data_IF_015047408134
#
_entry.id   IF_015047408134
#
_cell.length_a   1.000
_cell.length_b   1.000
_cell.length_c   1.000
_cell.angle_alpha   90.00
_cell.angle_beta   90.00
_cell.angle_gamma   90.00
#
_symmetry.space_group_name_H-M   'P 1'
#
loop_
_entity.id
_entity.type
_entity.pdbx_description
1 polymer ?
#
# COMPACT_ATOMS: atom_id res chain seq x y z
N UNK A 1 23.37 3.08 11.66
CA UNK A 1 23.13 3.82 9.76
C UNK A 1 23.48 2.69 9.54
N UNK A 2 22.10 2.21 8.60
CA UNK A 2 22.80 1.17 7.87
C UNK A 2 22.44 1.94 6.64
N UNK A 3 23.86 1.89 5.84
CA UNK A 3 24.54 2.11 4.34
C UNK A 3 23.75 2.38 3.41
N UNK A 4 22.41 1.43 3.56
CA UNK A 4 20.97 1.75 2.46
C UNK A 4 20.70 2.68 1.68
N UNK A 5 20.11 3.36 2.62
CA UNK A 5 19.55 4.66 2.42
C UNK A 5 21.08 6.00 2.00
N UNK A 6 21.71 5.95 1.99
CA UNK A 6 22.77 6.81 1.42
C UNK A 6 23.26 6.47 -0.01
N UNK A 7 23.16 4.72 -0.03
CA UNK A 7 23.62 4.01 -1.48
C UNK A 7 22.23 4.23 -2.25
N UNK A 8 21.12 4.78 -1.49
CA UNK A 8 19.96 4.86 -2.73
C UNK A 8 20.21 6.36 -2.95
N UNK A 9 20.00 7.30 -2.67
CA UNK A 9 20.67 8.75 -2.70
C UNK A 9 21.59 9.04 -3.75
N UNK A 10 22.73 8.33 -3.63
CA UNK A 10 23.76 8.00 -4.73
C UNK A 10 23.55 7.80 -6.28
N UNK A 11 22.52 6.72 -6.04
CA UNK A 11 22.50 6.11 -7.08
C UNK A 11 21.85 6.74 -8.19
N UNK A 12 20.34 7.51 -7.30
CA UNK A 12 19.33 8.24 -8.42
C UNK A 12 20.46 9.42 -9.06
N UNK A 13 21.48 9.26 -8.82
CA UNK A 13 22.55 10.78 -9.75
C UNK A 13 23.09 9.86 -11.05
N UNK A 14 22.58 8.34 -10.99
CA UNK A 14 23.26 7.69 -12.31
C UNK A 14 22.80 6.89 -13.20
N UNK A 15 21.55 7.15 -13.43
CA UNK A 15 20.61 6.49 -14.35
C UNK A 15 20.36 6.84 -15.55
N UNK A 16 20.79 6.15 -16.45
CA UNK A 16 20.53 5.98 -17.94
C UNK A 16 19.18 5.85 -18.04
N UNK A 17 18.11 6.92 -19.07
CA UNK A 17 16.77 6.94 -19.59
C UNK A 17 16.38 5.86 -19.88
N UNK A 18 15.81 4.66 -19.55
CA UNK A 18 15.04 3.79 -20.39
C UNK A 18 14.04 4.06 -21.00
N UNK A 19 14.06 4.60 -22.26
CA UNK A 19 12.47 4.76 -22.77
C UNK A 19 12.03 3.46 -23.46
N UNK A 20 11.38 2.36 -22.96
CA UNK A 20 10.95 1.05 -23.21
C UNK A 20 11.02 0.81 -21.87
N UNK A 21 9.53 0.72 -21.17
CA UNK A 21 8.80 0.04 -20.23
C UNK A 21 8.66 -1.56 -20.08
N UNK A 22 8.98 -2.00 -21.31
CA UNK A 22 8.89 -3.48 -21.18
C UNK A 22 9.81 -4.45 -20.93
N UNK A 23 11.10 -3.75 -20.64
CA UNK A 23 11.89 -4.74 -19.83
C UNK A 23 11.88 -4.52 -18.52
N UNK A 24 10.74 -5.19 -18.15
CA UNK A 24 10.54 -5.22 -16.34
C UNK A 24 12.22 -5.88 -16.29
N UNK A 25 12.90 -5.00 -15.14
CA UNK A 25 14.15 -5.75 -14.46
C UNK A 25 13.80 -6.54 -13.94
N UNK A 26 12.59 -7.33 -13.61
CA UNK A 26 12.65 -9.04 -12.76
C UNK A 26 12.81 -10.06 -14.07
N UNK A 27 13.81 -10.42 -14.06
CA UNK A 27 13.96 -11.76 -15.16
C UNK A 27 13.39 -13.05 -14.52
N UNK A 28 12.83 -13.24 -13.53
CA UNK A 28 13.13 -14.27 -12.69
C UNK A 28 12.03 -13.76 -11.57
N UNK A 29 10.23 -14.13 -11.60
CA UNK A 29 9.52 -14.10 -10.30
C UNK A 29 9.59 -14.83 -9.33
N UNK A 30 10.29 -16.07 -9.83
CA UNK A 30 10.56 -16.84 -8.49
C UNK A 30 11.36 -16.17 -7.52
N UNK A 31 12.36 -16.10 -7.86
CA UNK A 31 13.36 -15.42 -7.25
C UNK A 31 13.31 -14.00 -6.81
N UNK A 32 12.56 -13.16 -7.51
CA UNK A 32 12.37 -12.17 -6.90
C UNK A 32 11.10 -12.18 -5.77
N UNK A 33 10.23 -12.91 -5.67
CA UNK A 33 9.83 -13.27 -4.74
C UNK A 33 10.13 -13.86 -3.30
N UNK A 34 11.01 -14.76 -3.47
CA UNK A 34 11.72 -15.40 -2.76
C UNK A 34 12.66 -14.86 -2.00
N UNK A 35 13.71 -13.72 -2.63
CA UNK A 35 14.54 -12.66 -1.96
C UNK A 35 13.90 -11.78 -0.87
N UNK A 36 12.66 -11.51 -1.35
CA UNK A 36 11.72 -10.59 -0.84
C UNK A 36 11.83 -11.23 0.85
N UNK A 37 10.66 -12.12 0.35
CA UNK A 37 10.68 -12.87 1.84
C UNK A 37 11.59 -13.29 2.62
N UNK A 38 12.82 -13.96 2.05
CA UNK A 38 14.24 -13.88 2.60
C UNK A 38 14.71 -12.99 3.54
N UNK A 39 14.48 -11.75 2.94
CA UNK A 39 14.64 -10.33 3.52
C UNK A 39 14.09 -10.15 4.71
N UNK A 40 12.51 -9.91 4.21
CA UNK A 40 11.49 -9.50 5.53
C UNK A 40 11.47 -10.37 6.64
N UNK A 41 11.95 -11.88 6.42
CA UNK A 41 12.23 -13.01 7.38
C UNK A 41 13.44 -12.51 8.70
N UNK A 42 14.18 -11.97 7.93
CA UNK A 42 15.53 -11.11 8.66
C UNK A 42 15.52 -10.12 9.18
N UNK A 43 14.20 -9.04 9.05
CA UNK A 43 13.96 -7.66 9.64
C UNK A 43 13.42 -8.38 11.25
N UNK A 44 14.07 -7.33 12.25
CA UNK A 44 13.22 -7.01 13.19
C UNK A 44 11.78 -6.92 13.50
N UNK A 45 10.76 -8.12 13.83
CA UNK A 45 9.44 -7.31 14.27
C UNK A 45 9.13 -6.39 15.03
N UNK A 46 9.88 -5.30 14.80
CA UNK A 46 9.52 -4.08 15.51
C UNK A 46 8.91 -2.83 14.61
N UNK A 47 8.36 -1.69 15.26
CA UNK A 47 7.73 -0.70 14.21
C UNK A 47 9.54 0.11 13.47
N UNK A 48 10.43 0.12 14.21
CA UNK A 48 11.78 0.69 13.61
C UNK A 48 12.20 -0.38 12.40
N UNK A 49 12.10 -1.20 12.66
CA UNK A 49 12.17 -2.26 11.60
C UNK A 49 11.10 -2.36 10.40
N UNK A 50 10.12 -2.38 10.82
CA UNK A 50 8.96 -2.39 9.31
C UNK A 50 9.08 -1.22 8.68
N UNK A 51 9.59 0.11 8.94
CA UNK A 51 10.02 1.58 8.58
C UNK A 51 11.74 1.30 8.21
N UNK A 52 12.30 0.41 7.82
CA UNK A 52 13.28 0.15 7.17
C UNK A 52 14.29 1.69 8.36
N UNK A 53 14.40 1.27 9.68
CA UNK A 53 15.08 2.30 10.93
C UNK A 53 14.87 3.81 11.11
N UNK A 54 13.31 4.06 9.93
CA UNK A 54 13.06 5.11 10.20
C UNK A 54 11.29 5.42 11.32
N UNK A 55 11.65 4.28 12.12
CA UNK A 55 10.66 4.25 13.23
C UNK A 55 10.24 5.86 13.74
N UNK A 56 10.73 6.44 13.83
CA UNK A 56 10.58 8.32 14.53
C UNK A 56 9.58 9.05 13.18
N UNK A 57 9.32 8.19 11.61
CA UNK A 57 8.20 9.24 11.11
C UNK A 57 6.95 8.20 11.07
N UNK A 58 6.76 7.46 12.03
CA UNK A 58 5.31 6.75 12.65
C UNK A 58 4.35 7.85 12.99
N UNK A 59 4.74 8.60 13.69
CA UNK A 59 3.76 8.89 14.19
C UNK A 59 3.36 10.35 12.75
N UNK A 60 3.96 11.02 12.40
CA UNK A 60 3.95 11.99 11.17
C UNK A 60 3.16 11.32 10.26
N UNK A 61 3.22 9.83 10.03
CA UNK A 61 2.63 9.02 8.82
C UNK A 61 1.02 8.98 8.86
N UNK A 62 0.65 8.21 10.39
CA UNK A 62 -0.52 7.74 10.65
C UNK A 62 -1.46 9.37 10.81
N UNK A 63 -0.62 10.52 11.48
CA UNK A 63 -1.44 11.53 11.59
C UNK A 63 -1.91 12.05 10.17
N UNK A 64 -0.85 12.40 9.26
CA UNK A 64 -1.37 11.90 7.68
C UNK A 64 -2.45 11.29 6.99
N UNK A 65 -2.18 10.06 7.34
CA UNK A 65 -3.37 9.06 6.93
C UNK A 65 -4.25 9.55 7.20
N UNK A 66 -4.65 9.56 9.01
CA UNK A 66 -5.72 9.95 9.69
C UNK A 66 -6.95 11.01 8.63
N UNK A 67 -5.87 11.97 9.07
CA UNK A 67 -6.49 13.42 8.27
C UNK A 67 -6.82 13.14 6.52
N UNK A 68 -6.20 12.11 6.10
CA UNK A 68 -6.63 11.92 4.97
C UNK A 68 -7.86 10.86 4.82
N UNK A 69 -7.69 9.83 5.35
CA UNK A 69 -9.41 9.32 5.45
C UNK A 69 -10.03 9.39 6.16
N UNK A 70 -10.32 10.44 6.99
CA UNK A 70 -11.72 11.27 7.56
C UNK A 70 -12.43 11.69 6.83
N UNK A 71 -11.36 12.68 4.95
CA UNK A 71 -12.14 13.51 4.29
C UNK A 71 -13.31 12.40 3.74
N UNK A 72 -13.54 11.16 4.01
CA UNK A 72 -13.96 10.20 2.91
C UNK A 72 -15.33 9.32 3.52
N UNK A 73 -14.44 9.06 5.07
CA UNK A 73 -15.42 8.22 6.20
C UNK A 73 -16.77 8.77 6.87
N UNK A 74 -18.07 8.36 6.67
CA UNK A 74 -18.46 9.09 7.67
C UNK A 74 -20.04 7.91 7.16
N UNK A 75 -20.86 8.84 7.95
CA UNK A 75 -22.62 8.13 7.40
C UNK A 75 -22.78 9.50 5.76
N UNK A 76 -23.93 8.66 4.95
CA UNK A 76 -24.58 9.69 3.99
C UNK A 76 -24.19 9.11 2.48
N UNK A 77 -24.46 9.58 1.89
CA UNK A 77 -24.85 9.13 0.54
C UNK A 77 -22.50 9.96 -0.01
N UNK A 78 -22.66 8.49 -0.72
CA UNK A 78 -21.51 9.09 -1.55
C UNK A 78 -20.01 9.19 -0.14
N UNK A 79 -20.38 8.53 0.95
CA UNK A 79 -19.28 8.26 2.23
C UNK A 79 -19.10 6.87 2.20
N UNK A 80 -17.85 6.62 2.18
CA UNK A 80 -17.02 5.34 2.96
C UNK A 80 -17.52 5.21 4.24
N UNK A 81 -17.86 3.44 4.33
CA UNK A 81 -18.42 3.24 5.89
C UNK A 81 -17.09 2.57 7.04
N UNK A 82 -17.50 2.33 7.69
CA UNK A 82 -16.16 2.23 9.00
C UNK A 82 -16.42 0.93 9.32
N UNK A 83 -17.44 0.12 8.63
CA UNK A 83 -17.11 -1.21 9.45
C UNK A 83 -16.40 -2.26 9.47
N UNK A 84 -15.18 -2.59 8.40
CA UNK A 84 -14.17 -3.80 7.97
C UNK A 84 -13.30 -2.82 7.00
N UNK A 85 -11.77 -3.04 7.20
CA UNK A 85 -10.37 -2.74 6.59
C UNK A 85 -9.63 -4.04 6.81
N UNK A 86 -9.51 -3.63 5.55
CA UNK A 86 -7.86 -4.89 4.91
C UNK A 86 -6.47 -3.73 5.01
N UNK A 87 -5.80 -4.42 5.56
CA UNK A 87 -4.35 -4.01 5.90
C UNK A 87 -3.22 -4.91 5.67
N UNK A 88 -3.04 -4.78 4.16
CA UNK A 88 -1.96 -5.32 3.07
C UNK A 88 -0.60 -4.88 3.38
N UNK A 89 0.57 -5.87 3.55
CA UNK A 89 1.63 -5.96 3.53
C UNK A 89 1.43 -5.36 5.04
N UNK A 90 0.88 -5.73 6.06
CA UNK A 90 0.38 -5.12 7.75
C UNK A 90 1.86 -5.31 8.39
N UNK A 91 2.86 -6.06 8.24
CA UNK A 91 3.68 -6.75 9.41
C UNK A 91 3.24 -7.07 10.52
N UNK A 92 4.17 -6.09 11.41
CA UNK A 92 3.05 -6.24 12.98
C UNK A 92 2.35 -5.58 13.48
N UNK A 93 1.29 -4.66 12.45
CA UNK A 93 -0.18 -4.32 12.51
C UNK A 93 -0.17 -3.19 13.21
N UNK A 94 1.22 -2.30 12.21
CA UNK A 94 1.16 -1.27 13.14
C UNK A 94 0.55 -0.27 11.95
N UNK A 95 -0.16 0.15 10.97
CA UNK A 95 -1.07 0.67 10.52
C UNK A 95 -2.46 -0.10 11.20
N UNK A 96 -2.60 -1.37 11.43
CA UNK A 96 -3.96 -1.79 11.83
C UNK A 96 -3.88 -0.89 13.46
N UNK A 97 -3.29 -1.14 14.80
CA UNK A 97 -3.30 -0.48 15.68
C UNK A 97 -3.53 1.22 15.77
N UNK A 98 -2.69 1.80 14.97
CA UNK A 98 -2.61 3.16 14.94
C UNK A 98 -3.78 3.83 13.90
N UNK A 99 -3.59 3.50 12.94
CA UNK A 99 -4.87 4.03 11.80
C UNK A 99 -5.86 3.29 11.64
N UNK A 100 -5.79 1.81 11.65
CA UNK A 100 -7.38 1.70 11.21
C UNK A 100 -8.52 1.16 12.42
N UNK A 101 -8.07 0.25 13.11
CA UNK A 101 -8.70 0.16 14.75
C UNK A 101 -9.62 1.55 15.21
N UNK A 102 -8.49 2.54 15.25
CA UNK A 102 -9.61 3.78 15.72
C UNK A 102 -10.57 4.18 14.73
N UNK A 103 -10.93 3.56 13.60
CA UNK A 103 -11.46 4.31 12.49
C UNK A 103 -12.99 3.26 12.08
N UNK A 104 -11.98 1.66 11.97
CA UNK A 104 -13.13 1.02 12.04
C UNK A 104 -13.26 -0.55 12.93
N UNK A 105 -14.58 -1.21 12.74
CA UNK A 105 -15.30 -2.02 13.86
C UNK A 105 -14.41 -3.07 13.87
N UNK A 106 -14.06 -3.63 12.64
CA UNK A 106 -12.78 -4.26 12.09
C UNK A 106 -11.96 -4.48 11.54
N UNK A 107 -10.77 -5.42 11.01
CA UNK A 107 -9.75 -4.97 10.58
C UNK A 107 -9.21 -6.81 10.30
N UNK A 108 -9.07 -6.88 8.75
CA UNK A 108 -7.99 -8.22 8.39
C UNK A 108 -6.65 -7.86 8.20
N UNK A 109 -5.98 -8.31 8.48
CA UNK A 109 -4.42 -8.16 8.21
C UNK A 109 -4.51 -9.41 7.22
N UNK A 110 -3.57 -9.15 5.96
CA UNK A 110 -2.67 -9.67 5.08
C UNK A 110 -0.94 -9.43 4.96
N UNK A 111 -0.17 -10.55 5.53
CA UNK A 111 1.67 -10.35 5.09
C UNK A 111 2.03 -11.70 5.08
N UNK A 112 3.08 -12.00 4.00
CA UNK A 112 3.81 -13.00 3.82
C UNK A 112 4.19 -13.68 5.20
N UNK A 113 4.52 -12.77 5.93
CA UNK A 113 5.74 -13.42 6.94
C UNK A 113 4.58 -13.81 7.92
N UNK A 114 4.99 -15.05 8.41
CA UNK A 114 3.95 -15.58 9.93
C UNK A 114 4.19 -14.57 11.09
N UNK A 115 5.99 -14.54 11.33
CA UNK A 115 6.23 -13.96 12.05
C UNK A 115 5.63 -12.71 12.87
N UNK A 116 5.43 -11.80 11.61
CA UNK A 116 5.17 -11.07 12.00
C UNK A 116 3.79 -10.76 11.85
N UNK A 117 2.86 -11.66 11.82
CA UNK A 117 1.29 -11.99 12.17
C UNK A 117 1.05 -12.48 13.38
N UNK A 118 1.92 -13.68 13.58
CA UNK A 118 2.08 -13.62 15.46
C UNK A 118 3.05 -12.74 16.02
N UNK A 119 3.38 -11.58 15.95
CA UNK A 119 4.01 -10.53 16.54
C UNK A 119 3.09 -9.55 16.97
N UNK A 120 2.17 -9.40 15.96
CA UNK A 120 0.87 -8.74 15.78
C UNK A 120 0.10 -8.87 16.90
N UNK A 121 -0.13 -10.01 16.65
CA UNK A 121 -1.21 -10.57 17.82
C UNK A 121 -0.82 -9.78 19.76
N UNK A 122 0.08 -9.88 19.94
CA UNK A 122 0.66 -9.61 20.55
C UNK A 122 0.86 -7.91 20.68
N UNK A 123 1.53 -7.63 19.69
CA UNK A 123 1.87 -5.85 19.93
C UNK A 123 0.20 -5.25 19.69
N UNK A 124 -0.83 -5.82 19.18
CA UNK A 124 -2.08 -5.04 19.45
C UNK A 124 -2.59 -4.61 20.50
N UNK A 125 -2.47 -5.78 21.73
CA UNK A 125 -2.75 -6.19 22.58
C UNK A 125 -4.43 -6.63 22.72
N UNK A 126 -5.16 -6.00 23.90
CA UNK A 126 -6.54 -6.22 23.99
C UNK A 126 -7.40 -5.74 22.31
N UNK A 127 -6.80 -5.08 21.51
CA UNK A 127 -7.28 -4.28 19.92
C UNK A 127 -7.36 -5.39 19.43
N UNK A 128 -6.16 -6.82 19.59
CA UNK A 128 -6.03 -7.69 18.59
C UNK A 128 -7.61 -8.81 18.36
N UNK A 129 -8.44 -8.56 19.60
CA UNK A 129 -10.11 -8.97 19.50
C UNK A 129 -10.97 -8.37 18.43
N UNK A 130 -10.39 -7.57 17.75
CA UNK A 130 -11.38 -6.72 16.59
C UNK A 130 -10.47 -7.28 15.40
N UNK A 131 -9.80 -7.97 15.34
CA UNK A 131 -8.92 -8.59 13.97
C UNK A 131 -10.07 -9.61 14.00
N UNK A 132 -10.32 -9.97 12.54
CA UNK A 132 -10.89 -11.17 11.89
C UNK A 132 -9.97 -12.46 11.77
N UNK A 133 -9.23 -11.77 10.90
CA UNK A 133 -8.28 -12.55 10.23
C UNK A 133 -7.35 -12.22 10.14
N UNK A 134 -6.18 -13.32 10.04
CA UNK A 134 -4.95 -13.01 9.77
C UNK A 134 -4.23 -13.88 8.83
N UNK A 135 -4.40 -13.43 7.53
CA UNK A 135 -4.01 -14.31 6.19
C UNK A 135 -2.56 -13.93 6.35
N UNK A 136 -1.55 -15.12 5.89
CA UNK A 136 -0.16 -15.76 5.97
C UNK A 136 0.12 -16.24 4.14
N UNK A 137 -0.08 -15.08 3.66
CA UNK A 137 -0.14 -15.19 2.22
C UNK A 137 0.61 -13.87 1.45
N UNK A 138 1.16 -14.04 0.40
CA UNK A 138 1.43 -13.20 -0.89
C UNK A 138 0.59 -12.63 -1.58
N UNK A 139 0.94 -11.31 -1.63
CA UNK A 139 -0.28 -10.53 -2.22
C UNK A 139 -0.44 -11.06 -3.99
N UNK A 140 0.60 -11.45 -4.46
CA UNK A 140 0.23 -12.25 -5.43
C UNK A 140 -0.71 -13.02 -5.50
N UNK A 141 -0.63 -13.73 -4.95
CA UNK A 141 -2.30 -14.81 -4.39
C UNK A 141 -3.33 -14.82 -3.03
N UNK A 142 -3.20 -13.41 -3.00
CA UNK A 142 -4.30 -13.00 -2.00
C UNK A 142 -5.53 -12.90 -2.76
N UNK A 143 -6.39 -13.30 -1.88
CA UNK A 143 -8.02 -13.41 -2.81
C UNK A 143 -8.94 -12.60 -1.06
N UNK A 144 -9.00 -11.10 -1.59
CA UNK A 144 -9.69 -10.87 -0.77
C UNK A 144 -11.26 -11.38 -0.49
N UNK A 145 -12.17 -11.20 0.70
CA UNK A 145 -13.22 -11.79 0.53
C UNK A 145 -14.11 -11.08 -0.41
N UNK A 146 -14.97 -11.55 -1.05
CA UNK A 146 -16.29 -10.50 -1.78
C UNK A 146 -16.62 -9.66 -0.94
N UNK A 147 -16.86 -8.64 -1.07
CA UNK A 147 -17.58 -7.16 -0.61
C UNK A 147 -17.75 -7.32 0.48
N UNK A 148 -16.30 -7.31 1.14
CA UNK A 148 -16.04 -7.06 2.60
C UNK A 148 -15.61 -6.09 3.43
N UNK A 149 -14.74 -5.45 2.80
CA UNK A 149 -13.83 -3.82 3.25
C UNK A 149 -14.66 -2.90 2.61
N UNK A 150 -14.89 -1.69 3.52
CA UNK A 150 -15.15 -0.27 3.42
C UNK A 150 -13.53 -0.01 2.86
N UNK A 151 -12.87 0.03 3.56
CA UNK A 151 -11.43 0.43 3.01
C UNK A 151 -10.43 -0.58 3.44
N UNK A 152 -9.50 -0.82 1.61
CA UNK A 152 -8.13 -1.84 1.51
C UNK A 152 -7.27 -0.81 1.57
N UNK A 153 -6.69 -0.86 2.87
CA UNK A 153 -5.36 0.02 3.14
C UNK A 153 -3.91 -0.62 2.53
N UNK A 154 -3.08 -0.07 1.42
CA UNK A 154 -1.72 -1.01 0.92
C UNK A 154 -0.58 0.16 1.35
N UNK A 155 0.18 -0.09 2.04
CA UNK A 155 1.06 1.02 2.32
C UNK A 155 2.70 -0.15 2.16
N UNK A 156 3.34 0.52 1.15
CA UNK A 156 4.89 0.13 1.05
C UNK A 156 4.99 -1.39 1.44
N UNK A 157 4.39 -1.63 0.45
CA UNK A 157 4.47 -3.13 -0.47
C UNK A 157 4.21 -3.02 -1.63
N UNK A 158 3.77 -2.41 -2.37
CA UNK A 158 3.27 -2.37 -3.68
C UNK A 158 4.63 -2.57 -4.63
N UNK A 159 5.94 -2.09 -3.99
CA UNK A 159 6.81 -2.69 -4.85
C UNK A 159 7.38 -3.80 -4.89
N UNK A 160 6.89 -4.54 -4.12
CA UNK A 160 7.04 -6.16 -3.46
C UNK A 160 6.21 -7.03 -4.51
N UNK A 161 5.89 -6.33 -5.62
CA UNK A 161 4.63 -6.82 -6.60
C UNK A 161 5.18 -6.87 -8.38
N UNK A 162 5.42 -7.40 -8.90
CA UNK A 162 5.84 -7.34 -10.21
C UNK A 162 4.54 -6.55 -10.90
N UNK A 163 4.01 -6.05 -11.88
CA UNK A 163 3.60 -4.95 -12.92
C UNK A 163 2.23 -6.54 -13.21
N UNK A 164 2.20 -7.17 -13.74
CA UNK A 164 1.26 -7.73 -13.61
C UNK A 164 0.59 -7.96 -12.44
N UNK A 165 1.22 -8.80 -11.70
CA UNK A 165 0.74 -9.27 -10.15
C UNK A 165 -0.14 -7.92 -9.59
N UNK A 166 0.85 -6.92 -9.56
CA UNK A 166 -0.03 -5.27 -8.96
C UNK A 166 -1.16 -5.15 -9.67
N UNK A 167 -1.73 -5.34 -10.76
CA UNK A 167 -3.28 -5.12 -11.44
C UNK A 167 -3.66 -6.20 -11.21
N UNK A 168 -3.39 -7.42 -11.31
CA UNK A 168 -4.20 -8.41 -10.95
C UNK A 168 -4.84 -8.41 -9.37
N UNK A 169 -4.03 -7.77 -8.87
CA UNK A 169 -4.39 -8.19 -7.15
C UNK A 169 -5.16 -6.47 -6.79
N UNK A 170 -4.94 -5.57 -7.29
CA UNK A 170 -5.95 -4.24 -6.94
C UNK A 170 -7.26 -5.02 -7.76
N UNK A 171 -7.17 -5.48 -9.20
CA UNK A 171 -8.33 -6.20 -9.60
C UNK A 171 -9.38 -7.11 -8.86
N UNK A 172 -8.66 -8.18 -8.38
CA UNK A 172 -9.16 -8.59 -6.64
C UNK A 172 -9.41 -7.64 -5.44
N UNK A 173 -8.79 -6.65 -5.21
CA UNK A 173 -9.22 -5.73 -4.49
C UNK A 173 -10.19 -5.10 -5.01
N UNK A 174 -10.60 -4.93 -6.18
CA UNK A 174 -11.89 -4.04 -6.53
C UNK A 174 -13.37 -4.91 -6.17
N UNK A 175 -13.37 -6.13 -6.12
CA UNK A 175 -14.46 -7.00 -5.88
C UNK A 175 -14.38 -7.45 -4.57
N UNK A 176 -13.69 -6.93 -3.57
CA UNK A 176 -13.19 -7.13 -2.30
C UNK A 176 -14.35 -5.90 -1.50
N UNK A 177 -14.57 -4.83 -2.42
CA UNK A 177 -14.89 -3.54 -1.70
C UNK A 177 -16.77 -3.68 -1.55
N UNK A 178 -17.36 -3.07 -0.54
CA UNK A 178 -18.30 -2.58 -0.32
C UNK A 178 -19.21 -2.08 -1.02
N UNK A 179 -20.09 -0.92 -1.36
CA UNK A 179 -20.73 -0.03 -1.79
C UNK A 179 -19.81 1.06 -1.32
N UNK A 180 -19.02 1.97 -1.89
CA UNK A 180 -18.54 2.81 -2.12
C UNK A 180 -17.63 2.90 -1.11
N UNK A 181 -16.68 1.64 -1.21
CA UNK A 181 -15.25 0.97 -0.66
C UNK A 181 -14.26 1.68 -1.41
N UNK A 182 -13.08 1.76 -0.57
CA UNK A 182 -12.04 2.58 -1.46
C UNK A 182 -10.83 1.33 -1.42
N UNK A 183 -10.06 1.55 -2.16
CA UNK A 183 -8.45 1.50 -2.39
C UNK A 183 -7.73 2.36 -1.56
N UNK A 184 -6.93 2.41 -1.11
CA UNK A 184 -6.05 3.24 -0.65
C UNK A 184 -4.04 2.64 -1.19
N UNK A 185 -3.98 3.54 -1.80
CA UNK A 185 -2.26 3.30 -2.14
C UNK A 185 -1.28 4.11 -1.48
N UNK A 186 -0.53 4.24 -0.84
CA UNK A 186 0.41 5.28 0.01
C UNK A 186 1.59 4.06 -0.44
N UNK A 187 2.42 4.39 -1.28
CA UNK A 187 4.12 3.97 -1.33
C UNK A 187 5.03 4.97 -1.98
N UNK A 188 6.28 5.02 -1.56
CA UNK A 188 7.27 5.32 -1.99
C UNK A 188 7.01 5.50 -3.44
N UNK A 189 7.48 6.82 -4.14
CA UNK A 189 7.57 7.34 -5.79
C UNK A 189 8.97 7.61 -5.97
N UNK A 190 9.27 6.74 -7.18
CA UNK A 190 10.86 6.76 -7.90
C UNK A 190 10.40 8.43 -8.72
N UNK A 191 11.75 9.38 -9.10
CA UNK A 191 11.29 10.61 -9.74
C UNK A 191 10.69 10.08 -11.34
N UNK A 192 11.19 9.21 -11.62
CA UNK A 192 10.89 9.11 -13.20
C UNK A 192 11.40 7.47 -13.44
N UNK A 193 10.46 6.52 -13.88
CA UNK A 193 10.79 5.36 -14.07
C UNK A 193 10.26 4.42 -13.61
N UNK A 194 11.04 3.05 -13.84
CA UNK A 194 10.83 1.87 -12.51
C UNK A 194 12.49 1.91 -11.57
N UNK A 195 12.43 2.12 -10.61
CA UNK A 195 13.94 1.98 -10.07
C UNK A 195 14.19 0.61 -9.56
N UNK A 196 15.03 -0.49 -9.27
CA UNK A 196 14.58 -1.43 -8.77
C UNK A 196 15.49 -1.33 -7.80
N UNK A 197 15.37 -2.14 -6.06
CA UNK A 197 16.55 -2.05 -4.90
C UNK A 197 16.69 -3.82 -4.66
N UNK A 198 18.22 -4.47 -5.26
CA UNK A 198 18.51 -5.44 -5.13
C UNK A 198 18.39 -5.68 -3.33
N UNK A 199 18.34 -4.90 -2.13
CA UNK A 199 18.39 -5.48 -1.61
C UNK A 199 17.21 -6.21 -0.39
N UNK A 200 16.25 -5.61 -0.76
CA UNK A 200 14.88 -6.32 -0.50
C UNK A 200 14.34 -6.48 -1.58
N UNK A 201 14.54 -6.75 -2.51
CA UNK A 201 14.01 -7.18 -3.71
C UNK A 201 12.61 -6.45 -4.18
N UNK A 202 12.75 -4.69 -3.93
CA UNK A 202 11.15 -4.65 -4.95
C UNK A 202 11.88 -3.62 -5.70
N UNK A 203 10.83 -3.14 -6.48
CA UNK A 203 10.89 -1.75 -7.50
C UNK A 203 10.14 -0.85 -6.97
N UNK A 204 11.03 0.76 -7.28
CA UNK A 204 10.10 1.85 -6.82
C UNK A 204 9.50 2.60 -8.22
N UNK A 205 8.13 2.77 -8.96
CA UNK A 205 7.90 3.16 -9.98
C UNK A 205 7.61 4.48 -9.48
N UNK A 206 7.61 5.15 -10.54
CA UNK A 206 7.13 6.85 -10.44
C UNK A 206 5.78 6.69 -10.73
N UNK A 207 4.70 8.21 -10.36
CA UNK A 207 3.60 8.06 -10.28
C UNK A 207 2.77 7.90 -11.63
N UNK A 208 3.43 8.34 -12.75
CA UNK A 208 2.58 7.83 -13.90
C UNK A 208 2.19 6.19 -14.23
N UNK A 209 3.68 5.67 -13.94
CA UNK A 209 3.35 4.18 -14.04
C UNK A 209 2.59 3.79 -13.24
N UNK A 210 2.41 3.82 -11.79
CA UNK A 210 1.14 3.40 -10.98
C UNK A 210 0.17 4.46 -11.49
N UNK A 211 -0.03 5.49 -11.80
CA UNK A 211 -1.64 5.47 -12.51
C UNK A 211 -1.90 5.07 -13.40
N UNK A 212 -1.05 4.74 -14.20
CA UNK A 212 -1.69 3.30 -15.67
C UNK A 212 -1.73 1.69 -15.24
N UNK A 213 -1.23 1.23 -14.02
CA UNK A 213 -1.42 0.02 -13.46
C UNK A 213 -2.56 0.53 -12.57
N UNK A 214 -2.99 0.95 -11.86
CA UNK A 214 -3.99 1.07 -11.05
C UNK A 214 -5.71 1.56 -12.51
N UNK A 215 -5.27 2.43 -13.80
CA UNK A 215 -6.07 2.23 -14.71
C UNK A 215 -6.49 0.70 -15.62
N UNK A 216 -5.26 -0.01 -15.25
CA UNK A 216 -5.54 -1.26 -16.12
C UNK A 216 -5.93 -1.95 -15.29
N UNK A 217 -6.63 -2.02 -13.59
CA UNK A 217 -7.24 -2.69 -12.84
C UNK A 217 -8.06 -2.36 -12.63
N UNK A 218 -8.92 -1.31 -13.98
CA UNK A 218 -10.04 -0.67 -14.25
C UNK A 218 -10.16 -0.04 -12.75
N UNK A 219 -9.50 0.63 -12.06
CA UNK A 219 -9.61 1.22 -11.02
C UNK A 219 -9.74 2.66 -11.59
N UNK A 220 -10.56 3.74 -10.93
CA UNK A 220 -10.10 5.20 -11.22
C UNK A 220 -9.63 6.02 -9.93
N UNK A 221 -8.37 6.62 -9.63
CA UNK A 221 -7.63 7.59 -8.94
C UNK A 221 -8.95 8.27 -8.65
N UNK A 222 -9.88 8.84 -7.40
CA UNK A 222 -10.07 9.82 -7.03
C UNK A 222 -10.28 11.01 -6.67
N UNK A 223 -8.73 10.67 -5.70
CA UNK A 223 -8.26 11.49 -4.92
C UNK A 223 -6.84 11.03 -4.67
N UNK A 224 -5.58 12.26 -4.75
CA UNK A 224 -4.29 12.22 -4.23
C UNK A 224 -3.96 13.23 -3.77
N UNK A 225 -3.11 12.88 -2.83
CA UNK A 225 -2.49 13.70 -1.80
C UNK A 225 -1.12 13.09 -1.31
N UNK A 226 0.06 14.12 -1.26
CA UNK A 226 1.29 13.99 -1.33
C UNK A 226 1.42 13.90 0.73
N UNK A 227 2.29 12.90 1.23
CA UNK A 227 2.20 13.17 2.45
C UNK A 227 3.61 13.85 3.19
N UNK A 228 2.90 15.10 3.85
CA UNK A 228 3.82 16.16 4.34
C UNK A 228 4.48 15.65 5.74
N UNK A 229 5.52 16.54 5.37
CA UNK A 229 6.36 17.15 6.72
C UNK A 229 7.25 15.44 7.21
N UNK A 230 6.97 14.84 6.12
CA UNK A 230 8.85 13.95 5.79
C UNK A 230 10.19 14.37 6.24
N UNK A 231 10.49 13.54 6.84
CA UNK A 231 12.51 14.09 6.10
C UNK A 231 12.69 14.37 4.63
N UNK A 232 13.42 15.40 4.59
CA UNK A 232 13.87 15.30 2.62
C UNK A 232 14.53 14.30 2.19
N UNK A 233 15.24 13.63 2.55
CA UNK A 233 16.29 12.26 2.71
C UNK A 233 15.32 10.96 2.35
N UNK A 234 14.14 11.22 2.68
CA UNK A 234 12.69 10.00 2.25
C UNK A 234 12.33 10.40 1.11
N UNK A 235 11.93 8.96 0.38
CA UNK A 235 11.53 9.24 -1.09
C UNK A 235 9.67 10.25 -1.46
N UNK A 236 9.38 11.07 -1.80
CA UNK A 236 7.94 11.33 -2.13
C UNK A 236 7.14 10.48 -1.69
N UNK A 237 5.94 10.17 -0.81
CA UNK A 237 4.92 9.03 -0.55
C UNK A 237 3.99 10.01 -0.83
N UNK A 238 2.86 9.82 -2.39
CA UNK A 238 1.53 10.31 -2.60
C UNK A 238 1.12 9.09 -1.66
N UNK A 239 -0.41 9.61 -1.47
CA UNK A 239 -1.16 8.92 -0.90
C UNK A 239 -2.65 8.79 -1.80
N UNK A 240 -2.30 7.81 -2.44
CA UNK A 240 -4.12 7.88 -3.98
C UNK A 240 -5.11 6.68 -3.39
N UNK A 241 -6.56 7.53 -3.75
CA UNK A 241 -7.61 6.30 -3.28
C UNK A 241 -8.17 6.41 -4.53
N UNK A 242 -8.48 4.91 -5.12
CA UNK A 242 -9.45 4.60 -5.93
C UNK A 242 -10.50 3.85 -5.91
N UNK A 243 -11.58 4.49 -6.62
CA UNK A 243 -12.70 3.40 -6.68
C UNK A 243 -13.21 2.85 -7.56
N UNK A 244 -13.44 1.47 -7.77
CA UNK A 244 -14.13 0.75 -9.19
C UNK A 244 -14.58 1.66 -10.30
N UNK A 245 -14.25 1.33 -11.32
CA UNK A 245 -14.97 1.97 -12.49
C UNK A 245 -16.21 1.37 -12.84
N UNK A 246 -17.32 2.05 -12.39
CA UNK A 246 -19.28 2.15 -12.77
C UNK A 246 -18.86 2.10 -13.95
N UNK A 247 -19.34 1.13 -14.32
CA UNK A 247 -20.05 0.61 -15.83
C UNK A 247 -21.27 1.12 -16.00
N UNK A 248 -21.41 2.91 -15.73
CA UNK A 248 -22.82 3.56 -16.60
C UNK A 248 -23.39 3.32 -17.91
N UNK A 249 -23.85 2.58 -18.32
CA UNK A 249 -24.52 3.29 -19.35
C UNK A 249 -25.89 4.02 -19.19
N UNK A 250 -24.72 5.14 -19.36
CA UNK A 250 -26.06 6.30 -18.86
C UNK A 250 -26.73 7.05 -18.01
N UNK A 251 -25.52 7.79 -17.30
CA UNK A 251 -25.91 8.77 -16.80
C UNK A 251 -24.20 9.73 -15.84
N UNK A 252 -24.18 10.67 -16.35
CA UNK A 252 -22.51 10.97 -15.89
C UNK A 252 -23.08 11.61 -14.38
N UNK A 253 -21.89 11.29 -13.57
CA UNK A 253 -21.85 11.10 -11.95
C UNK A 253 -20.85 12.62 -12.67
N UNK A 254 -21.24 13.79 -11.84
CA UNK A 254 -20.88 15.00 -11.71
C UNK A 254 -19.19 14.89 -10.66
N UNK A 255 -18.84 14.15 -10.57
CA UNK A 255 -16.87 14.26 -10.24
C UNK A 255 -15.93 15.14 -10.79
N UNK A 256 -16.01 16.27 -10.21
CA UNK A 256 -14.63 17.01 -10.81
C UNK A 256 -13.47 16.69 -9.96
N UNK A 257 -12.70 16.32 -10.96
CA UNK A 257 -11.70 16.25 -10.45
C UNK A 257 -10.83 17.60 -9.97
N UNK A 258 -10.31 17.82 -8.86
CA UNK A 258 -9.96 18.74 -7.74
C UNK A 258 -8.22 18.83 -7.81
N UNK A 259 -7.75 19.04 -9.03
CA UNK A 259 -6.24 19.44 -8.75
C UNK A 259 -6.07 20.83 -7.63
N UNK A 260 -4.75 20.08 -7.34
CA UNK A 260 -4.40 21.32 -6.02
C UNK A 260 -2.87 20.53 -6.30
#
# INVERSE_FOLDING_TARGET
>A
MTDCNKRQSARARKQRSCTKMEDCLIEDQTTFYSKAELYWKEVPPTVDGMLGGYGSISSIDINGSKKFLQKFLGEGEGKTGMGCALDCGAGIGRITKRLLLPLFRTVDLVDVTQEFLDKARTYLGDEAKRVENYFCCGLQDFQPQPERYDVIWIQWVIGHLTDDHLVEFLRRCRSGLRPNGLIVVKDNVAYEGVIPDDVDSSVCRDLNVLRRLVDQAGLNIIYEEQQQNFPEEIYQVPVTISKAVENNSGEESGWTIIEV
#
